data_IF_984857012182
#
_entry.id   IF_984857012182
#
_cell.length_a   1.000
_cell.length_b   1.000
_cell.length_c   1.000
_cell.angle_alpha   90.00
_cell.angle_beta   90.00
_cell.angle_gamma   90.00
#
_symmetry.space_group_name_H-M   'P 1'
#
loop_
_entity.id
_entity.type
_entity.pdbx_description
1 polymer ?
#
# COMPACT_ATOMS: atom_id res chain seq x y z
N UNK A 1 -48.49 40.36 112.91
CA UNK A 1 -47.85 39.84 113.59
C UNK A 1 -46.97 41.10 113.56
N UNK A 2 -46.98 41.78 114.85
CA UNK A 2 -46.16 42.83 114.75
C UNK A 2 -44.66 42.64 114.33
N UNK A 3 -44.12 43.45 113.38
CA UNK A 3 -42.41 43.61 113.04
C UNK A 3 -41.80 44.12 114.32
N UNK A 4 -40.35 43.69 114.65
CA UNK A 4 -39.04 43.91 115.32
C UNK A 4 -39.40 45.42 115.21
N UNK A 5 -39.09 46.06 116.70
CA UNK A 5 -39.20 47.49 116.85
C UNK A 5 -38.24 48.39 116.36
N UNK A 6 -37.10 47.74 116.14
CA UNK A 6 -35.55 48.26 115.35
C UNK A 6 -36.00 47.87 113.60
N UNK A 7 -37.18 47.11 113.81
CA UNK A 7 -37.58 47.09 112.01
C UNK A 7 -38.76 48.46 111.59
N UNK A 8 -39.09 48.32 112.68
CA UNK A 8 -40.39 49.47 112.34
C UNK A 8 -39.47 50.94 112.28
N UNK A 9 -38.74 50.95 113.18
CA UNK A 9 -38.07 52.39 113.61
C UNK A 9 -37.21 52.36 112.13
N UNK A 10 -36.46 51.25 111.66
CA UNK A 10 -35.95 51.63 110.85
C UNK A 10 -36.39 52.09 109.06
N UNK A 11 -37.98 51.51 108.79
CA UNK A 11 -38.60 51.64 108.04
C UNK A 11 -39.33 53.28 108.17
N UNK A 12 -39.66 53.46 109.26
CA UNK A 12 -40.09 54.92 109.30
C UNK A 12 -39.31 55.99 109.74
N UNK A 13 -37.68 55.87 109.60
CA UNK A 13 -36.91 56.55 109.36
C UNK A 13 -36.23 56.66 107.93
N UNK A 14 -36.53 55.63 107.08
CA UNK A 14 -36.48 55.36 105.86
C UNK A 14 -37.40 56.37 105.06
N UNK A 15 -38.50 56.06 105.54
CA UNK A 15 -39.46 56.93 104.81
C UNK A 15 -39.04 58.38 105.28
N UNK A 16 -38.92 59.09 106.24
CA UNK A 16 -38.84 60.38 106.61
C UNK A 16 -37.58 60.53 105.82
N UNK A 17 -36.59 60.06 105.84
CA UNK A 17 -35.25 60.35 104.60
C UNK A 17 -35.63 60.87 103.26
N UNK A 18 -36.41 59.66 102.67
CA UNK A 18 -37.21 60.07 101.57
C UNK A 18 -38.07 60.97 101.50
N UNK A 19 -38.44 61.72 102.58
CA UNK A 19 -39.68 62.93 102.26
C UNK A 19 -37.95 64.32 102.55
N UNK A 20 -36.95 64.13 102.58
CA UNK A 20 -36.04 65.43 103.70
C UNK A 20 -35.92 65.11 104.67
N UNK A 21 -36.65 64.67 105.67
CA UNK A 21 -36.41 64.46 106.94
C UNK A 21 -35.23 64.56 107.74
N UNK A 22 -35.08 64.94 108.78
CA UNK A 22 -34.07 64.52 109.63
C UNK A 22 -34.17 63.04 110.14
N UNK A 23 -33.03 62.47 110.11
CA UNK A 23 -33.02 60.82 110.48
C UNK A 23 -31.89 60.37 111.32
N UNK A 24 -31.85 59.88 112.48
CA UNK A 24 -30.42 59.28 113.17
C UNK A 24 -29.43 58.97 112.35
N UNK A 25 -28.38 59.55 112.92
CA UNK A 25 -26.69 59.32 112.08
C UNK A 25 -26.73 57.73 112.36
N UNK A 26 -27.82 56.73 112.89
CA UNK A 26 -27.28 55.06 112.85
C UNK A 26 -27.94 55.06 111.43
N UNK A 27 -29.06 55.33 111.19
CA UNK A 27 -29.82 55.17 109.59
C UNK A 27 -28.89 55.53 108.61
N UNK A 28 -28.17 57.12 108.78
CA UNK A 28 -27.48 57.08 107.51
C UNK A 28 -26.33 56.15 107.20
N UNK A 29 -25.51 56.32 108.44
CA UNK A 29 -24.31 54.68 108.29
C UNK A 29 -24.93 53.44 107.85
N UNK A 30 -26.16 53.04 107.93
CA UNK A 30 -26.23 51.70 107.68
C UNK A 30 -26.57 51.82 105.38
N UNK A 31 -27.10 53.23 105.97
CA UNK A 31 -27.76 53.66 104.30
C UNK A 31 -26.39 53.70 103.36
N UNK A 32 -25.36 54.17 104.08
CA UNK A 32 -24.07 54.29 103.22
C UNK A 32 -23.53 52.82 103.53
N UNK A 33 -23.33 52.03 104.11
CA UNK A 33 -22.89 50.81 104.40
C UNK A 33 -23.49 50.20 103.38
N UNK A 34 -25.14 50.07 102.97
CA UNK A 34 -26.10 49.16 102.02
C UNK A 34 -25.43 49.87 100.54
N UNK A 35 -25.23 50.76 100.35
CA UNK A 35 -24.91 52.10 99.40
C UNK A 35 -23.54 51.50 98.80
N UNK A 36 -22.61 51.54 99.68
CA UNK A 36 -21.02 50.52 99.22
C UNK A 36 -21.23 49.38 98.98
N UNK A 37 -22.05 48.39 99.49
CA UNK A 37 -22.29 47.35 98.98
C UNK A 37 -22.79 47.37 97.80
N UNK A 38 -23.81 47.58 97.72
CA UNK A 38 -23.73 47.46 96.09
C UNK A 38 -23.47 48.33 95.32
N UNK A 39 -22.59 49.33 95.26
CA UNK A 39 -21.79 49.68 94.27
C UNK A 39 -20.77 48.73 94.03
N UNK A 40 -19.60 48.09 95.25
CA UNK A 40 -18.99 47.26 95.24
C UNK A 40 -19.55 45.74 94.42
N UNK A 41 -20.75 45.72 94.13
CA UNK A 41 -21.24 44.40 93.87
C UNK A 41 -21.49 44.45 92.03
N UNK A 42 -22.07 45.89 92.03
CA UNK A 42 -22.39 46.09 90.56
C UNK A 42 -20.93 46.27 89.50
N UNK A 43 -19.89 47.14 90.66
CA UNK A 43 -18.99 47.09 90.00
C UNK A 43 -17.77 45.85 89.53
N UNK A 44 -18.34 45.04 90.45
CA UNK A 44 -17.41 43.29 90.04
C UNK A 44 -18.65 42.72 88.86
N UNK A 45 -19.64 42.93 88.57
CA UNK A 45 -20.52 42.92 87.83
C UNK A 45 -20.19 43.66 85.78
N UNK A 46 -19.71 44.94 86.47
CA UNK A 46 -19.29 45.33 85.40
C UNK A 46 -17.97 45.00 84.65
N UNK A 47 -16.94 44.62 85.78
CA UNK A 47 -15.72 43.71 85.43
C UNK A 47 -16.40 42.35 84.59
N UNK A 48 -17.04 41.55 85.43
CA UNK A 48 -17.65 40.16 84.16
C UNK A 48 -17.95 40.53 83.47
N UNK A 49 -18.77 41.42 82.86
CA UNK A 49 -19.50 42.11 81.66
C UNK A 49 -18.56 42.38 80.48
N UNK A 50 -17.30 42.92 81.38
CA UNK A 50 -16.35 43.28 80.34
C UNK A 50 -15.57 42.30 80.09
N UNK A 51 -14.56 41.64 80.48
CA UNK A 51 -14.40 40.20 80.22
C UNK A 51 -15.28 39.20 79.18
N UNK A 52 -16.58 39.12 79.70
CA UNK A 52 -17.23 38.39 78.59
C UNK A 52 -17.68 39.11 77.13
N UNK A 53 -17.59 40.08 77.19
CA UNK A 53 -17.32 40.95 76.12
C UNK A 53 -16.73 41.16 75.02
N UNK A 54 -15.10 40.90 76.09
CA UNK A 54 -14.11 41.00 75.25
C UNK A 54 -13.47 39.63 74.46
N UNK A 55 -14.49 38.54 75.46
CA UNK A 55 -13.87 37.16 75.20
C UNK A 55 -14.54 36.71 73.67
N UNK A 56 -15.91 37.72 73.49
CA UNK A 56 -16.73 37.26 72.52
C UNK A 56 -16.00 38.09 71.08
N UNK A 57 -16.03 39.28 71.90
CA UNK A 57 -14.93 39.85 70.72
C UNK A 57 -13.63 39.05 69.67
N UNK A 58 -12.78 39.08 70.54
CA UNK A 58 -12.40 38.27 70.41
C UNK A 58 -12.57 36.66 69.16
N UNK A 59 -13.26 35.88 69.92
CA UNK A 59 -14.47 34.68 69.30
C UNK A 59 -14.67 35.39 67.89
N UNK A 60 -15.51 36.09 67.72
CA UNK A 60 -15.56 36.97 66.91
C UNK A 60 -14.41 37.16 65.86
N UNK A 61 -13.68 37.75 66.05
CA UNK A 61 -12.36 38.25 65.29
C UNK A 61 -11.53 37.48 64.47
N UNK A 62 -11.57 36.00 65.42
CA UNK A 62 -11.10 34.58 65.28
C UNK A 62 -11.87 34.23 64.17
N UNK A 63 -13.46 33.57 64.56
CA UNK A 63 -14.23 33.48 63.29
C UNK A 63 -14.27 34.31 61.66
N UNK A 64 -14.30 35.42 61.97
CA UNK A 64 -14.15 36.64 60.63
C UNK A 64 -12.76 36.33 59.78
N UNK A 65 -11.76 35.62 60.61
CA UNK A 65 -10.36 35.69 59.83
C UNK A 65 -10.48 34.35 59.32
N UNK A 66 -10.71 32.98 59.79
CA UNK A 66 -11.18 32.26 59.49
C UNK A 66 -12.30 31.58 58.39
N UNK A 67 -13.21 32.57 58.06
CA UNK A 67 -14.31 33.13 57.31
C UNK A 67 -13.69 33.38 55.79
N UNK A 68 -13.06 34.62 55.86
CA UNK A 68 -11.76 35.58 55.16
C UNK A 68 -10.77 34.23 54.33
N UNK A 69 -10.19 33.13 54.95
CA UNK A 69 -9.23 32.43 54.62
C UNK A 69 -10.22 31.47 53.92
N UNK A 70 -10.83 31.00 54.10
CA UNK A 70 -11.95 29.81 53.47
C UNK A 70 -12.65 30.97 52.19
N UNK A 71 -13.12 31.79 52.57
CA UNK A 71 -13.47 32.34 51.23
C UNK A 71 -12.68 32.60 50.32
N UNK A 72 -11.13 32.95 50.24
CA UNK A 72 -9.58 32.62 49.96
C UNK A 72 -9.59 31.41 48.67
N UNK A 73 -9.71 30.37 49.91
CA UNK A 73 -9.37 29.40 49.79
C UNK A 73 -10.65 28.64 48.41
N UNK A 74 -11.57 28.93 48.89
CA UNK A 74 -12.64 28.33 47.97
C UNK A 74 -12.86 29.75 46.28
N UNK A 75 -12.56 30.65 46.72
CA UNK A 75 -11.87 31.24 45.05
C UNK A 75 -11.10 31.07 43.80
N UNK A 76 -9.88 30.93 44.73
CA UNK A 76 -8.94 29.89 44.20
C UNK A 76 -8.79 28.26 43.89
N UNK A 77 -9.89 27.83 44.30
CA UNK A 77 -10.39 26.50 43.66
C UNK A 77 -11.39 26.66 43.02
N UNK A 78 -12.07 27.55 42.74
CA UNK A 78 -13.30 27.89 41.53
C UNK A 78 -12.41 28.09 40.60
N UNK A 79 -11.50 29.15 40.89
CA UNK A 79 -10.14 29.46 39.32
C UNK A 79 -9.67 28.34 38.70
N UNK A 80 -8.87 27.40 39.77
CA UNK A 80 -8.27 26.31 39.07
C UNK A 80 -9.26 25.89 37.95
N UNK A 81 -10.68 25.46 38.87
CA UNK A 81 -11.64 24.48 38.54
C UNK A 81 -11.94 24.94 36.73
N UNK A 82 -12.12 26.57 37.10
CA UNK A 82 -12.65 26.47 35.73
C UNK A 82 -11.25 27.08 34.77
N UNK A 83 -10.08 27.23 35.19
CA UNK A 83 -8.89 27.21 34.17
C UNK A 83 -9.03 25.44 34.10
N UNK A 84 -9.25 24.23 34.40
CA UNK A 84 -9.19 22.97 33.88
C UNK A 84 -9.75 22.90 33.23
N UNK A 85 -11.26 23.04 33.32
CA UNK A 85 -12.79 23.42 32.66
C UNK A 85 -12.18 23.82 31.00
N UNK A 86 -11.30 25.21 31.00
CA UNK A 86 -10.89 25.28 29.79
C UNK A 86 -9.86 24.74 28.99
N UNK A 87 -8.92 24.20 29.72
CA UNK A 87 -7.92 23.21 28.97
C UNK A 87 -8.47 22.01 28.78
N UNK A 88 -9.16 21.17 29.63
CA UNK A 88 -10.04 20.11 28.98
C UNK A 88 -11.06 20.50 27.55
N UNK A 89 -11.70 21.84 27.13
CA UNK A 89 -12.82 22.33 25.97
C UNK A 89 -11.91 22.12 25.07
N UNK A 90 -10.51 22.99 25.05
CA UNK A 90 -9.35 23.49 24.07
C UNK A 90 -8.91 22.25 23.72
N UNK A 91 -8.49 20.85 24.45
CA UNK A 91 -8.04 19.25 24.21
C UNK A 91 -9.27 18.72 23.21
N UNK A 92 -10.48 18.97 23.98
CA UNK A 92 -11.79 18.39 23.42
C UNK A 92 -11.88 19.16 21.59
N UNK A 93 -11.85 20.56 21.66
CA UNK A 93 -11.22 21.19 20.29
C UNK A 93 -10.36 20.16 19.79
N UNK A 94 -8.76 20.53 20.15
CA UNK A 94 -8.12 19.89 19.37
C UNK A 94 -8.17 18.28 18.69
N UNK A 95 -8.61 17.56 19.83
CA UNK A 95 -9.01 16.38 19.20
C UNK A 95 -10.10 16.30 17.95
N UNK A 96 -10.92 17.19 17.97
CA UNK A 96 -12.06 17.09 16.81
C UNK A 96 -11.37 17.32 16.03
N UNK A 97 -10.39 18.32 15.42
CA UNK A 97 -9.63 18.93 14.69
C UNK A 97 -8.45 17.70 14.26
N UNK A 98 -7.95 17.00 14.86
CA UNK A 98 -7.43 15.76 14.68
C UNK A 98 -8.17 14.81 13.49
N UNK A 99 -9.10 14.33 14.90
CA UNK A 99 -10.46 13.24 13.60
C UNK A 99 -10.92 14.01 12.56
N UNK A 100 -11.19 14.93 12.02
CA UNK A 100 -11.30 15.75 10.88
C UNK A 100 -10.39 15.65 10.14
N UNK A 101 -9.07 15.26 10.33
CA UNK A 101 -7.49 15.58 9.49
C UNK A 101 -6.95 13.69 9.20
N UNK A 102 -7.53 13.09 10.54
CA UNK A 102 -7.49 11.60 10.20
C UNK A 102 -8.30 11.14 9.16
N UNK A 103 -9.57 11.59 9.30
CA UNK A 103 -10.86 11.48 7.57
C UNK A 103 -10.06 11.58 6.36
N UNK A 104 -9.52 12.93 6.40
CA UNK A 104 -9.10 13.68 5.39
C UNK A 104 -8.00 12.35 4.73
N UNK A 105 -7.20 12.04 5.23
CA UNK A 105 -6.01 11.35 5.22
C UNK A 105 -6.59 9.84 4.37
N UNK A 106 -7.34 9.31 5.24
CA UNK A 106 -7.81 8.45 5.12
C UNK A 106 -8.65 7.78 3.46
N UNK A 107 -9.38 9.13 3.57
CA UNK A 107 -10.23 9.49 2.03
C UNK A 107 -9.02 9.61 1.17
N UNK A 108 -7.90 10.68 1.04
CA UNK A 108 -7.13 10.36 0.26
C UNK A 108 -5.95 9.38 0.23
N UNK A 109 -5.81 8.60 0.91
CA UNK A 109 -5.19 7.13 0.84
C UNK A 109 -6.03 6.02 -0.04
N UNK A 110 -7.29 6.36 0.04
CA UNK A 110 -8.54 5.42 -0.50
C UNK A 110 -8.33 5.89 -1.94
N UNK A 111 -8.90 7.22 -2.15
CA UNK A 111 -9.00 7.19 -3.24
C UNK A 111 -7.21 6.93 -3.96
N UNK A 112 -5.79 7.47 -4.06
CA UNK A 112 -5.09 6.78 -4.33
C UNK A 112 -4.86 4.93 -4.68
N UNK A 113 -5.40 4.60 -3.55
CA UNK A 113 -4.97 3.01 -3.74
C UNK A 113 -5.91 3.11 -5.41
N UNK A 114 -7.30 3.51 -5.13
CA UNK A 114 -7.80 2.98 -6.41
C UNK A 114 -7.54 3.45 -7.40
N UNK A 115 -6.70 5.23 -7.69
CA UNK A 115 -6.31 5.19 -8.92
C UNK A 115 -5.09 4.36 -9.15
N UNK A 116 -4.50 3.50 -8.29
CA UNK A 116 -3.36 2.74 -8.98
C UNK A 116 -3.82 1.24 -9.12
N UNK A 117 -4.84 1.12 -8.46
CA UNK A 117 -6.40 -0.65 -8.98
C UNK A 117 -6.17 0.17 -10.22
N UNK A 118 -6.72 0.54 -11.27
CA UNK A 118 -6.73 0.60 -12.29
C UNK A 118 -5.99 0.54 -13.36
N UNK A 119 -4.53 1.35 -13.29
CA UNK A 119 -3.57 0.56 -13.98
C UNK A 119 -3.19 -0.35 -14.12
N UNK A 120 -2.80 -0.96 -13.15
CA UNK A 120 -2.43 -2.34 -12.49
C UNK A 120 -4.05 -3.04 -13.45
N UNK A 121 -4.85 -3.64 -13.15
CA UNK A 121 -6.13 -4.02 -14.35
C UNK A 121 -5.82 -4.08 -15.22
N UNK A 122 -5.32 -2.54 -15.96
CA UNK A 122 -4.75 -2.76 -17.53
C UNK A 122 -4.12 -3.31 -18.18
N UNK A 123 -2.53 -2.87 -17.29
CA UNK A 123 -1.65 -3.72 -16.87
C UNK A 123 -1.50 -5.42 -17.61
N UNK A 124 -2.29 -6.07 -16.31
CA UNK A 124 -2.47 -6.87 -16.60
C UNK A 124 -3.38 -7.83 -17.13
N UNK A 125 -4.59 -7.27 -17.72
CA UNK A 125 -5.38 -7.49 -19.19
C UNK A 125 -4.68 -7.43 -20.15
N UNK A 126 -3.64 -6.27 -20.53
CA UNK A 126 -2.53 -6.37 -21.63
C UNK A 126 -1.47 -7.34 -21.41
N UNK A 127 -0.97 -8.09 -20.13
CA UNK A 127 -0.25 -9.19 -19.94
C UNK A 127 -1.11 -10.33 -20.45
N UNK A 128 -2.26 -10.27 -20.25
CA UNK A 128 -3.01 -11.82 -20.59
C UNK A 128 -3.04 -11.81 -21.95
N UNK A 129 -3.20 -10.52 -22.66
CA UNK A 129 -3.88 -11.21 -24.25
C UNK A 129 -2.10 -11.09 -24.91
N UNK A 130 -0.76 -10.33 -24.54
CA UNK A 130 0.42 -10.77 -24.85
C UNK A 130 0.43 -12.52 -25.64
N UNK A 131 -0.43 -13.37 -25.21
CA UNK A 131 -0.17 -14.52 -25.48
C UNK A 131 -0.90 -14.71 -26.95
N UNK A 132 -1.57 -14.29 -27.32
CA UNK A 132 -2.30 -13.99 -28.45
C UNK A 132 -1.72 -13.26 -29.36
N UNK A 133 -1.04 -12.24 -29.19
CA UNK A 133 -0.34 -11.38 -30.11
C UNK A 133 0.67 -12.34 -30.98
N UNK A 134 1.55 -12.77 -29.33
CA UNK A 134 2.76 -13.48 -30.03
C UNK A 134 2.12 -14.73 -31.27
N UNK A 135 1.15 -15.45 -30.79
CA UNK A 135 0.39 -16.34 -31.96
C UNK A 135 0.31 -15.47 -33.31
N UNK A 136 -0.74 -14.25 -33.21
CA UNK A 136 -0.61 -13.95 -34.44
C UNK A 136 0.74 -13.09 -35.42
N UNK A 137 1.52 -12.93 -34.69
CA UNK A 137 3.08 -12.73 -35.44
C UNK A 137 3.61 -14.55 -35.67
N UNK A 138 3.46 -15.20 -34.93
CA UNK A 138 3.87 -16.85 -35.81
C UNK A 138 2.76 -17.05 -36.99
N UNK A 139 1.56 -16.81 -36.70
CA UNK A 139 1.09 -17.13 -38.23
C UNK A 139 0.88 -15.71 -39.19
N UNK A 140 1.68 -15.17 -38.43
CA UNK A 140 2.12 -13.93 -40.01
C UNK A 140 3.28 -14.37 -40.66
N UNK A 141 4.13 -14.89 -39.84
CA UNK A 141 5.53 -15.39 -40.63
C UNK A 141 5.46 -16.91 -41.14
N UNK A 142 4.36 -17.56 -40.79
CA UNK A 142 4.11 -18.78 -41.65
C UNK A 142 3.32 -18.18 -42.71
N UNK A 143 2.25 -17.29 -43.22
CA UNK A 143 1.71 -17.09 -44.05
C UNK A 143 3.09 -16.35 -45.09
N UNK A 144 3.63 -15.89 -44.93
CA UNK A 144 5.20 -14.85 -45.54
C UNK A 144 6.26 -16.32 -46.00
N UNK A 145 6.26 -17.10 -44.85
CA UNK A 145 6.98 -18.46 -45.65
C UNK A 145 6.22 -19.20 -46.95
N UNK A 146 5.03 -19.43 -46.19
CA UNK A 146 4.04 -19.74 -47.40
C UNK A 146 4.17 -19.48 -48.85
N UNK A 147 3.97 -17.77 -48.58
CA UNK A 147 4.27 -17.25 -49.76
C UNK A 147 5.11 -17.21 -50.83
N UNK A 148 6.26 -17.22 -50.09
CA UNK A 148 7.43 -17.27 -50.44
C UNK A 148 7.60 -18.90 -51.68
N UNK A 149 7.41 -20.09 -50.99
CA UNK A 149 7.12 -21.38 -50.59
C UNK A 149 6.67 -21.74 -52.24
N UNK A 150 5.41 -20.87 -52.39
CA UNK A 150 4.34 -20.21 -53.17
C UNK A 150 5.05 -20.19 -54.56
N UNK A 151 5.64 -18.47 -54.78
CA UNK A 151 6.40 -17.85 -55.70
C UNK A 151 7.25 -19.21 -56.18
N UNK A 152 8.12 -19.72 -55.21
CA UNK A 152 9.31 -20.76 -56.09
C UNK A 152 8.59 -22.03 -56.76
N UNK A 153 7.35 -22.44 -55.92
CA UNK A 153 6.90 -23.43 -56.37
C UNK A 153 6.09 -22.95 -58.12
N UNK A 154 5.88 -21.96 -58.34
CA UNK A 154 4.89 -21.20 -59.84
C UNK A 154 6.72 -20.96 -60.62
N UNK A 155 7.49 -20.34 -59.70
CA UNK A 155 8.76 -20.56 -61.23
C UNK A 155 8.99 -22.01 -61.41
N UNK A 156 9.11 -22.58 -60.58
CA UNK A 156 9.95 -24.21 -61.32
C UNK A 156 8.54 -25.25 -61.87
N UNK A 157 7.27 -24.89 -61.71
CA UNK A 157 6.17 -24.97 -62.30
C UNK A 157 6.21 -24.70 -64.11
N UNK A 158 6.73 -23.24 -64.29
CA UNK A 158 6.61 -22.51 -65.39
C UNK A 158 7.92 -23.46 -66.15
N UNK A 159 8.92 -23.13 -65.29
CA UNK A 159 10.38 -24.12 -65.95
C UNK A 159 9.95 -25.29 -66.18
N UNK A 160 9.42 -26.17 -65.20
CA UNK A 160 9.48 -27.32 -66.26
C UNK A 160 8.17 -27.73 -67.26
N UNK A 161 7.15 -26.75 -67.12
CA UNK A 161 6.00 -26.50 -68.52
C UNK A 161 7.26 -26.40 -69.71
N UNK A 162 8.16 -25.56 -69.88
CA UNK A 162 9.49 -24.94 -70.99
C UNK A 162 10.21 -26.29 -71.49
N UNK A 163 10.93 -26.60 -70.35
CA UNK A 163 11.57 -28.08 -70.52
C UNK A 163 11.06 -29.18 -71.17
N UNK A 164 9.17 -29.46 -70.54
CA UNK A 164 9.02 -30.12 -71.46
C UNK A 164 8.23 -29.85 -73.14
N UNK A 165 8.02 -28.57 -73.21
CA UNK A 165 8.14 -27.93 -74.84
C UNK A 165 9.19 -28.05 -75.14
N UNK A 166 10.63 -28.42 -74.84
CA UNK A 166 11.92 -28.28 -75.43
C UNK A 166 11.92 -29.84 -75.49
N UNK A 167 11.59 -30.07 -74.52
CA UNK A 167 11.90 -31.69 -74.80
C UNK A 167 11.32 -32.52 -75.81
N UNK A 168 10.16 -32.06 -76.27
CA UNK A 168 8.72 -32.70 -77.25
C UNK A 168 9.48 -32.12 -78.61
N UNK A 169 9.55 -31.11 -78.95
CA UNK A 169 10.60 -30.18 -79.68
C UNK A 169 11.68 -31.42 -80.27
N UNK A 170 12.45 -31.16 -79.61
CA UNK A 170 13.73 -32.09 -79.73
C UNK A 170 13.05 -34.04 -80.11
N UNK A 171 12.06 -34.45 -79.40
CA UNK A 171 11.37 -35.95 -79.57
C UNK A 171 11.47 -36.03 -81.05
N UNK A 172 10.37 -34.53 -81.17
CA UNK A 172 9.82 -34.87 -83.01
C UNK A 172 10.87 -34.73 -83.83
N UNK A 173 11.86 -34.07 -83.53
CA UNK A 173 13.01 -34.00 -84.61
C UNK A 173 13.84 -35.01 -84.60
N UNK A 174 14.05 -35.60 -83.58
CA UNK A 174 14.40 -36.83 -83.78
C UNK A 174 13.63 -38.36 -84.11
N UNK A 175 12.28 -38.18 -84.07
CA UNK A 175 10.95 -38.98 -84.49
C UNK A 175 11.50 -38.55 -86.42
N UNK A 176 11.52 -37.30 -86.88
CA UNK A 176 11.73 -37.15 -88.03
C UNK A 176 12.84 -37.88 -88.41
N UNK A 177 13.85 -37.90 -87.85
CA UNK A 177 15.50 -38.25 -88.01
C UNK A 177 15.09 -40.11 -88.19
N UNK A 178 14.75 -40.42 -87.20
CA UNK A 178 14.42 -41.67 -86.77
C UNK A 178 13.45 -42.19 -88.34
N UNK A 179 12.45 -41.92 -88.67
CA UNK A 179 11.92 -42.05 -89.99
C UNK A 179 12.66 -41.77 -91.24
N UNK A 180 13.76 -40.62 -91.07
CA UNK A 180 14.19 -40.54 -92.64
C UNK A 180 15.40 -41.78 -92.14
N UNK A 181 15.59 -42.54 -91.35
CA UNK A 181 16.85 -43.37 -91.04
C UNK A 181 16.07 -44.54 -91.39
N UNK A 182 15.21 -45.13 -90.73
CA UNK A 182 14.08 -45.83 -91.12
C UNK A 182 13.68 -45.73 -92.75
N UNK A 183 13.58 -45.12 -93.58
CA UNK A 183 13.72 -44.95 -94.91
C UNK A 183 15.20 -45.35 -95.42
N UNK A 184 16.14 -44.60 -95.07
CA UNK A 184 17.54 -44.72 -95.79
C UNK A 184 17.66 -46.19 -95.24
N UNK A 185 17.79 -47.16 -94.12
CA UNK A 185 17.97 -48.51 -94.23
C UNK A 185 16.95 -49.29 -95.00
N UNK A 186 15.61 -49.03 -95.24
CA UNK A 186 15.04 -49.78 -96.33
C UNK A 186 15.29 -49.37 -97.73
N UNK A 187 16.08 -48.36 -98.16
CA UNK A 187 16.35 -48.05 -99.16
C UNK A 187 17.78 -48.78 -99.35
N UNK A 188 18.38 -48.76 -98.33
CA UNK A 188 19.86 -49.72 -98.10
C UNK A 188 19.56 -51.22 -98.44
N UNK A 189 18.63 -51.76 -98.01
CA UNK A 189 18.46 -52.83 -98.51
C UNK A 189 17.74 -53.10 -100.06
N UNK A 190 17.53 -52.39 -100.66
CA UNK A 190 16.35 -51.73 -101.81
C UNK A 190 18.27 -51.63 -103.18
N UNK A 191 19.34 -51.43 -102.31
CA UNK A 191 20.21 -50.62 -103.53
C UNK A 191 21.67 -52.00 -102.89
N UNK A 192 20.96 -53.08 -101.92
CA UNK A 192 22.49 -54.52 -102.01
C UNK A 192 21.43 -55.21 -102.86
N UNK A 193 21.52 -54.88 -104.36
CA UNK A 193 21.22 -55.90 -105.20
C UNK A 193 21.27 -55.73 -106.72
N UNK A 194 22.49 -56.12 -107.42
CA UNK A 194 22.36 -57.48 -107.76
C UNK A 194 23.61 -57.67 -108.00
N UNK A 195 24.01 -59.34 -107.80
CA UNK A 195 25.01 -60.49 -107.41
C UNK A 195 24.69 -61.27 -106.24
N UNK A 196 23.81 -61.90 -106.22
CA UNK A 196 23.48 -62.59 -105.56
C UNK A 196 24.31 -63.69 -104.73
N UNK A 197 24.04 -63.81 -103.27
CA UNK A 197 23.28 -64.99 -102.66
C UNK A 197 22.79 -65.19 -101.68
N UNK A 198 21.71 -66.11 -101.53
CA UNK A 198 20.40 -66.23 -100.82
C UNK A 198 20.79 -67.00 -99.40
N UNK A 199 19.60 -66.21 -98.24
CA UNK A 199 19.50 -66.56 -96.77
C UNK A 199 20.38 -66.32 -95.89
N UNK A 200 20.06 -65.25 -95.48
CA UNK A 200 20.54 -64.64 -93.72
C UNK A 200 18.81 -64.50 -92.99
N UNK A 201 19.27 -64.37 -91.89
CA UNK A 201 20.13 -64.93 -90.85
C UNK A 201 19.15 -64.91 -89.29
N UNK A 202 18.85 -66.54 -89.19
CA UNK A 202 18.29 -65.73 -87.49
C UNK A 202 18.95 -65.67 -86.23
N UNK A 203 19.64 -64.81 -85.50
CA UNK A 203 19.86 -64.87 -83.82
C UNK A 203 20.92 -65.41 -83.77
N UNK A 204 21.70 -64.28 -82.86
CA UNK A 204 22.48 -64.36 -81.37
C UNK A 204 23.47 -65.24 -81.21
N UNK A 205 24.83 -64.54 -80.72
CA UNK A 205 26.08 -64.85 -80.17
C UNK A 205 27.15 -63.97 -79.87
N UNK A 206 26.62 -63.18 -78.99
CA UNK A 206 28.08 -63.07 -77.78
C UNK A 206 29.29 -63.24 -78.20
N UNK A 207 30.09 -62.16 -77.29
CA UNK A 207 31.57 -62.45 -76.84
C UNK A 207 32.78 -61.80 -76.92
N UNK A 208 33.53 -60.96 -76.29
CA UNK A 208 35.10 -61.06 -75.62
C UNK A 208 35.54 -60.29 -76.35
N UNK A 209 36.68 -59.08 -75.87
CA UNK A 209 37.72 -59.04 -74.91
C UNK A 209 38.38 -57.77 -75.26
N UNK A 210 38.60 -56.91 -73.65
CA UNK A 210 40.30 -56.59 -73.38
C UNK A 210 41.06 -55.20 -74.36
N UNK A 211 41.68 -54.15 -74.16
CA UNK A 211 42.47 -53.73 -72.70
C UNK A 211 43.20 -52.13 -72.84
N UNK A 212 43.12 -51.26 -71.62
CA UNK A 212 43.72 -50.17 -71.85
C UNK A 212 45.13 -49.49 -72.33
N UNK A 213 45.64 -48.48 -71.72
CA UNK A 213 46.30 -47.85 -70.64
C UNK A 213 46.19 -46.25 -70.24
N UNK A 214 46.01 -46.09 -68.79
CA UNK A 214 46.47 -44.99 -68.01
C UNK A 214 47.17 -43.55 -68.34
N UNK A 215 46.85 -42.45 -66.80
CA UNK A 215 46.91 -42.73 -65.62
C UNK A 215 46.42 -41.46 -64.93
N UNK A 216 45.72 -41.99 -63.61
CA UNK A 216 46.30 -40.60 -62.58
C UNK A 216 45.70 -39.58 -61.99
N UNK A 217 45.18 -39.26 -61.17
CA UNK A 217 45.18 -39.12 -59.67
C UNK A 217 43.83 -38.31 -58.73
N UNK A 218 43.96 -39.13 -57.87
CA UNK A 218 42.18 -39.05 -56.88
C UNK A 218 43.02 -38.16 -55.52
N UNK A 219 42.60 -37.66 -54.50
CA UNK A 219 41.10 -38.45 -53.91
C UNK A 219 39.77 -37.75 -52.81
N UNK A 220 39.18 -38.82 -52.24
CA UNK A 220 38.51 -38.12 -50.78
C UNK A 220 36.92 -37.10 -50.98
N UNK A 221 36.10 -37.79 -50.45
CA UNK A 221 35.45 -38.46 -49.02
C UNK A 221 33.81 -38.83 -49.38
N UNK A 222 33.53 -39.43 -48.58
CA UNK A 222 31.79 -39.82 -47.73
C UNK A 222 30.69 -40.15 -48.66
N UNK A 223 29.94 -40.78 -49.02
CA UNK A 223 28.71 -41.47 -49.06
C UNK A 223 28.29 -40.95 -47.43
N UNK A 224 27.02 -40.92 -46.93
CA UNK A 224 26.04 -40.77 -46.15
C UNK A 224 25.42 -41.36 -46.38
N UNK A 225 24.81 -42.35 -45.72
CA UNK A 225 23.50 -43.63 -46.07
C UNK A 225 22.46 -42.60 -44.64
N UNK A 226 21.40 -41.98 -45.72
CA UNK A 226 20.52 -41.72 -44.15
C UNK A 226 19.58 -42.62 -43.82
N UNK A 227 20.37 -43.68 -42.55
CA UNK A 227 19.41 -44.63 -42.38
C UNK A 227 19.97 -44.92 -40.64
N UNK A 228 19.89 -43.68 -40.21
CA UNK A 228 20.55 -44.07 -38.78
C UNK A 228 19.89 -42.73 -37.65
N UNK A 229 19.31 -43.53 -36.62
CA UNK A 229 18.48 -42.71 -35.75
C UNK A 229 19.45 -41.44 -34.51
N UNK A 230 19.70 -40.22 -35.40
CA UNK A 230 20.05 -39.04 -34.34
C UNK A 230 19.34 -38.34 -32.99
N UNK A 231 19.32 -38.86 -32.23
CA UNK A 231 19.02 -38.01 -30.73
C UNK A 231 19.32 -36.75 -30.77
N UNK A 232 18.63 -36.33 -30.19
CA UNK A 232 18.85 -34.55 -30.26
C UNK A 232 20.21 -34.27 -29.19
N UNK A 233 21.06 -33.26 -30.09
CA UNK A 233 21.46 -32.59 -29.88
C UNK A 233 21.30 -31.59 -28.73
N UNK A 234 22.29 -31.50 -27.27
CA UNK A 234 22.36 -30.39 -26.31
C UNK A 234 22.43 -28.91 -26.85
N UNK A 235 21.86 -28.39 -26.11
CA UNK A 235 22.65 -26.50 -26.67
C UNK A 235 23.48 -26.66 -25.50
N UNK A 236 24.05 -25.45 -26.26
CA UNK A 236 25.17 -24.86 -25.74
C UNK A 236 24.91 -24.05 -24.38
N UNK A 237 25.91 -24.44 -23.02
CA UNK A 237 25.05 -23.32 -21.71
C UNK A 237 25.50 -21.39 -22.02
N UNK A 238 24.32 -21.10 -21.54
CA UNK A 238 24.48 -19.87 -21.95
C UNK A 238 25.36 -19.22 -20.88
N UNK A 239 26.36 -17.66 -22.27
CA UNK A 239 27.44 -17.08 -21.41
C UNK A 239 26.73 -16.01 -19.95
N UNK A 240 27.88 -16.52 -19.65
CA UNK A 240 27.21 -15.67 -17.60
C UNK A 240 27.71 -14.19 -17.98
N UNK A 241 26.61 -13.75 -17.17
CA UNK A 241 26.50 -12.48 -16.85
C UNK A 241 27.50 -11.68 -16.73
N UNK A 242 28.10 -10.66 -17.00
CA UNK A 242 28.89 -9.71 -16.86
C UNK A 242 28.28 -8.28 -15.97
N UNK A 243 27.71 -8.40 -14.74
CA UNK A 243 27.34 -7.49 -14.70
C UNK A 243 28.13 -6.62 -13.17
N UNK A 244 28.95 -5.22 -12.99
CA UNK A 244 29.36 -4.63 -12.19
C UNK A 244 28.67 -3.69 -11.11
N UNK A 245 27.98 -4.59 -9.92
CA UNK A 245 27.50 -3.29 -8.75
C UNK A 245 28.47 -2.78 -8.90
N UNK A 246 28.75 -1.41 -8.34
CA UNK A 246 29.66 -0.86 -7.67
C UNK A 246 28.71 0.41 -6.62
N UNK A 247 28.72 0.43 -5.60
CA UNK A 247 29.02 1.35 -3.91
C UNK A 247 27.05 2.10 -3.67
N UNK A 248 26.37 1.13 -3.05
CA UNK A 248 26.66 1.29 -1.72
C UNK A 248 27.21 3.03 -1.15
N UNK A 249 26.28 4.31 -0.66
CA UNK A 249 26.84 5.07 -0.65
C UNK A 249 25.67 5.55 0.72
N UNK A 250 26.70 4.68 2.09
CA UNK A 250 25.17 5.57 3.13
C UNK A 250 25.84 6.92 3.85
N UNK A 251 24.80 7.99 3.83
CA UNK A 251 25.05 8.73 4.73
C UNK A 251 24.19 9.80 4.60
#
# INVERSE_FOLDING_TARGET
>A
MALPPETDEYIRESIEHSLGLNVSTKTLQLKLLASEESRRRLQNEVFQLHDRLREREERLERSKSEASMNAQALRKFIEEKEMMSSKYAELLDQCSKWEEECALYHRDRELLEAQCARPKKDNEELRARLPETVSIIALAAEIESLKKDKENLKFNLSRAEEEVTLLSKQSNMLDEENKKLQKQLYKERQRQGSGGKLSSVSAKIQGKRKASPRIDRTPVEREIDFNGSESPRRPLSPMQQNSPDSRVHKK
#
